data_IF_377028629521
#
_entry.id   IF_377028629521
#
_cell.length_a   1.000
_cell.length_b   1.000
_cell.length_c   1.000
_cell.angle_alpha   90.00
_cell.angle_beta   90.00
_cell.angle_gamma   90.00
#
_symmetry.space_group_name_H-M   'P 1'
#
loop_
_entity.id
_entity.type
_entity.pdbx_description
1 polymer ?
#
# COMPACT_ATOMS: atom_id res chain seq x y z
N UNK A 1 5.14 40.66 8.27
CA UNK A 1 4.72 39.79 7.36
C UNK A 1 4.60 38.31 7.86
N UNK A 2 3.36 38.01 8.52
CA UNK A 2 3.44 36.93 8.96
C UNK A 2 2.59 35.50 7.94
N UNK A 3 3.97 35.21 7.49
CA UNK A 3 3.81 33.71 7.15
C UNK A 3 2.87 33.07 7.29
N UNK A 4 1.64 33.04 6.98
CA UNK A 4 0.66 31.75 7.27
C UNK A 4 1.46 30.66 6.24
N UNK A 5 2.50 29.94 7.06
CA UNK A 5 2.86 28.37 6.65
C UNK A 5 1.61 27.78 6.89
N UNK A 6 0.57 27.66 5.69
CA UNK A 6 -0.13 26.34 5.47
C UNK A 6 0.06 25.38 5.31
N UNK A 7 -0.36 24.94 6.89
CA UNK A 7 0.28 23.38 7.45
C UNK A 7 0.56 22.53 6.41
N UNK A 8 1.09 21.40 6.32
CA UNK A 8 1.63 20.55 5.43
C UNK A 8 0.07 19.79 5.67
N UNK A 9 -0.29 19.27 4.40
CA UNK A 9 -1.97 18.32 4.42
C UNK A 9 -1.08 16.97 4.89
N UNK A 10 -1.61 16.58 6.30
CA UNK A 10 -1.15 15.56 6.63
C UNK A 10 -2.54 13.85 5.86
N UNK A 11 -1.37 12.92 5.84
CA UNK A 11 -2.25 11.85 5.45
C UNK A 11 -1.59 10.48 6.25
N UNK A 12 -2.57 9.86 6.16
CA UNK A 12 -1.92 8.48 6.91
C UNK A 12 -2.46 7.08 6.00
N UNK A 13 -1.38 5.95 5.57
CA UNK A 13 -1.59 4.76 5.24
C UNK A 13 -1.62 3.47 5.75
N UNK A 14 -2.26 2.99 5.73
CA UNK A 14 -2.22 1.72 6.53
C UNK A 14 -2.20 0.36 5.61
N UNK A 15 -0.33 -0.15 5.45
CA UNK A 15 -0.07 -0.81 4.97
C UNK A 15 -0.54 -2.14 5.28
N UNK A 16 -1.29 -2.75 4.86
CA UNK A 16 -1.54 -4.44 4.94
C UNK A 16 -0.29 -5.40 4.32
N UNK A 17 -0.04 -5.76 5.41
CA UNK A 17 1.25 -7.07 4.88
C UNK A 17 0.58 -8.49 5.17
N UNK A 18 1.47 -9.18 4.47
CA UNK A 18 1.01 -10.67 4.19
C UNK A 18 2.01 -11.68 5.08
N UNK A 19 2.68 -11.01 6.09
CA UNK A 19 3.69 -11.84 7.22
C UNK A 19 3.22 -10.99 8.54
N UNK A 20 3.59 -11.98 9.06
CA UNK A 20 3.66 -11.29 10.77
C UNK A 20 4.31 -12.48 11.41
N UNK A 21 4.64 -13.80 10.99
CA UNK A 21 5.68 -14.87 11.79
C UNK A 21 7.09 -14.41 11.98
N UNK A 22 7.30 -13.57 10.83
CA UNK A 22 8.82 -12.89 10.70
C UNK A 22 8.90 -11.59 11.11
N UNK A 23 9.27 -11.33 12.16
CA UNK A 23 8.87 -9.92 13.21
C UNK A 23 10.39 -8.99 12.35
N UNK A 24 11.30 -9.81 11.93
CA UNK A 24 12.69 -9.11 11.38
C UNK A 24 12.23 -8.51 9.81
N UNK A 25 11.26 -9.15 8.91
CA UNK A 25 10.80 -8.84 7.81
C UNK A 25 9.93 -7.77 8.04
N UNK A 26 9.29 -7.49 8.92
CA UNK A 26 8.17 -6.59 9.11
C UNK A 26 8.77 -5.48 9.79
N UNK A 27 9.43 -5.18 10.18
CA UNK A 27 10.44 -4.35 10.83
C UNK A 27 11.62 -3.62 9.55
N UNK A 28 11.45 -4.62 8.70
CA UNK A 28 12.29 -4.15 8.01
C UNK A 28 11.86 -3.10 6.85
N UNK A 29 10.26 -3.97 6.47
CA UNK A 29 9.46 -3.16 5.40
C UNK A 29 8.88 -1.75 6.86
N UNK A 30 9.16 -1.47 7.74
CA UNK A 30 8.66 -0.35 8.78
C UNK A 30 9.88 0.85 8.74
N UNK A 31 11.26 -0.03 8.39
CA UNK A 31 12.22 0.51 8.26
C UNK A 31 12.29 1.14 7.13
N UNK A 32 12.54 0.46 5.81
CA UNK A 32 12.25 1.22 4.64
C UNK A 32 11.35 2.67 4.41
N UNK A 33 10.38 2.33 4.92
CA UNK A 33 9.51 3.68 4.92
C UNK A 33 9.90 4.98 5.60
N UNK A 34 10.90 4.63 6.49
CA UNK A 34 11.35 5.69 6.81
C UNK A 34 12.81 6.49 5.99
N UNK A 35 12.94 5.20 4.78
CA UNK A 35 14.37 6.02 4.26
C UNK A 35 13.47 6.90 2.47
N UNK A 36 14.48 7.36 1.97
CA UNK A 36 14.94 7.84 0.79
C UNK A 36 15.50 7.27 -0.18
N UNK A 37 15.69 6.89 -1.13
CA UNK A 37 15.87 6.58 -2.64
C UNK A 37 17.46 6.06 -2.25
N UNK A 38 18.30 7.45 -1.63
CA UNK A 38 19.80 7.43 -1.18
C UNK A 38 19.91 6.78 0.41
N UNK A 39 19.14 6.43 0.59
CA UNK A 39 19.24 5.86 2.68
C UNK A 39 19.27 7.30 3.60
N UNK A 40 19.29 8.02 3.10
CA UNK A 40 18.71 9.05 4.19
C UNK A 40 17.11 8.90 4.47
N UNK A 41 17.18 9.48 5.93
CA UNK A 41 16.16 9.66 6.55
C UNK A 41 15.01 10.52 5.86
N UNK A 42 14.18 9.90 5.72
CA UNK A 42 12.78 10.93 5.03
C UNK A 42 12.64 12.00 5.93
N UNK A 43 12.35 12.84 5.72
CA UNK A 43 11.96 14.21 6.97
C UNK A 43 10.30 14.26 7.31
N UNK A 44 9.79 14.10 6.02
CA UNK A 44 8.31 14.06 6.16
C UNK A 44 7.44 12.66 6.51
N UNK A 45 7.93 12.03 6.67
CA UNK A 45 7.34 10.45 6.87
C UNK A 45 7.59 10.40 8.40
N UNK A 46 6.40 9.03 8.58
CA UNK A 46 6.82 8.60 10.21
C UNK A 46 5.95 7.59 9.78
N UNK A 47 6.54 5.97 10.75
CA UNK A 47 5.80 5.13 11.32
C UNK A 47 5.21 5.58 12.27
N UNK A 48 3.79 5.49 12.91
CA UNK A 48 3.00 5.59 14.14
C UNK A 48 2.54 4.07 14.78
N UNK A 49 2.36 3.42 13.79
CA UNK A 49 2.38 1.70 14.56
C UNK A 49 2.44 0.86 14.00
N UNK A 50 2.85 -0.32 14.43
CA UNK A 50 2.97 -1.67 13.50
C UNK A 50 2.04 -2.83 14.51
N UNK A 51 1.25 -3.19 14.20
CA UNK A 51 0.39 -4.08 14.71
C UNK A 51 0.30 -5.38 13.62
N UNK A 52 0.59 -6.85 14.39
CA UNK A 52 0.82 -8.17 13.74
C UNK A 52 0.28 -8.95 14.34
N UNK A 53 -0.28 -9.75 13.69
CA UNK A 53 -1.34 -10.96 14.26
C UNK A 53 -0.56 -12.37 13.56
N UNK A 54 -0.04 -13.16 14.19
CA UNK A 54 0.62 -14.42 13.65
C UNK A 54 -0.28 -15.18 13.27
N UNK A 55 -1.24 -15.58 13.83
CA UNK A 55 -2.23 -16.54 14.20
C UNK A 55 -2.98 -16.42 13.03
N UNK A 56 -3.62 -14.66 12.17
CA UNK A 56 -3.58 -14.83 10.32
C UNK A 56 -2.48 -14.61 9.99
N UNK A 57 -1.31 -14.15 10.14
CA UNK A 57 -0.01 -13.90 9.63
C UNK A 57 -0.42 -12.98 9.07
N UNK A 58 -0.63 -11.84 9.25
CA UNK A 58 -0.87 -10.39 8.55
C UNK A 58 -0.32 -9.28 9.52
N UNK A 59 0.07 -8.30 9.03
CA UNK A 59 0.06 -7.15 9.94
C UNK A 59 0.44 -5.62 9.26
N UNK A 60 -0.25 -4.58 10.18
CA UNK A 60 -0.48 -3.49 9.19
C UNK A 60 0.57 -2.20 10.06
N UNK A 61 0.84 -1.50 9.32
CA UNK A 61 1.94 -0.57 9.34
C UNK A 61 1.20 0.61 9.03
N UNK A 62 1.01 1.37 10.57
CA UNK A 62 0.51 3.08 9.93
C UNK A 62 1.69 4.15 9.87
N UNK A 63 1.30 4.38 8.57
CA UNK A 63 2.77 5.58 7.89
C UNK A 63 2.18 6.80 7.82
N UNK A 64 2.37 7.97 8.64
CA UNK A 64 1.84 9.14 8.36
C UNK A 64 3.08 10.14 7.77
N UNK A 65 2.63 10.42 6.65
CA UNK A 65 3.00 11.86 5.95
C UNK A 65 2.43 12.91 5.30
N UNK A 66 3.14 13.54 4.61
CA UNK A 66 2.62 14.47 3.58
C UNK A 66 1.86 13.94 2.88
N UNK A 67 0.78 14.54 2.32
CA UNK A 67 -0.43 13.82 1.10
C UNK A 67 0.70 13.73 -0.12
N UNK A 68 1.32 14.46 -0.30
CA UNK A 68 2.38 14.40 -1.88
C UNK A 68 3.25 13.43 -1.40
N UNK A 69 3.74 12.71 -0.28
CA UNK A 69 4.50 11.60 -0.18
C UNK A 69 3.87 10.25 -0.05
N UNK A 70 3.01 10.41 0.03
CA UNK A 70 2.02 9.11 0.15
C UNK A 70 1.61 8.81 -1.31
N UNK A 71 2.25 8.38 -2.01
CA UNK A 71 1.89 8.68 -3.46
C UNK A 71 0.67 7.67 -4.28
N UNK A 72 0.42 7.89 -5.09
CA UNK A 72 -0.97 7.17 -5.76
C UNK A 72 -0.26 5.68 -6.01
N UNK A 73 -1.44 5.15 -6.79
CA UNK A 73 -1.04 3.69 -6.74
C UNK A 73 -0.84 3.72 -8.31
N UNK A 74 -0.82 5.06 -9.15
CA UNK A 74 0.14 5.05 -10.17
C UNK A 74 1.35 5.12 -9.99
N UNK A 75 1.75 5.87 -8.90
CA UNK A 75 3.29 6.12 -8.60
C UNK A 75 4.29 4.73 -8.12
N UNK A 76 3.21 3.70 -7.36
CA UNK A 76 3.97 2.42 -6.95
C UNK A 76 3.69 1.17 -7.90
N UNK A 77 3.12 1.55 -9.21
CA UNK A 77 3.19 0.92 -10.30
C UNK A 77 4.90 1.47 -10.63
N UNK A 78 4.98 2.83 -11.19
CA UNK A 78 6.27 3.13 -11.48
C UNK A 78 7.53 2.74 -10.88
N UNK A 79 7.20 2.81 -9.70
CA UNK A 79 8.49 2.90 -8.69
C UNK A 79 9.39 1.51 -8.47
N UNK A 80 7.79 0.88 -8.43
CA UNK A 80 8.37 -0.96 -8.36
C UNK A 80 7.99 -1.70 -10.03
N UNK A 81 8.69 -2.38 -10.20
CA UNK A 81 8.69 -3.11 -11.41
C UNK A 81 8.11 -4.35 -10.96
N UNK A 82 7.28 -4.65 -11.87
CA UNK A 82 6.69 -5.89 -11.74
C UNK A 82 5.48 -5.58 -10.64
N UNK A 83 5.08 -4.75 -10.10
CA UNK A 83 3.90 -4.35 -9.16
C UNK A 83 2.50 -4.29 -10.19
N UNK A 84 1.39 -5.16 -9.04
CA UNK A 84 0.11 -5.08 -10.23
C UNK A 84 -0.80 -4.42 -9.14
N UNK A 85 -1.71 -3.37 -9.82
CA UNK A 85 -2.78 -3.29 -8.56
C UNK A 85 -3.82 -3.36 -8.62
N UNK A 86 -5.03 -3.64 -7.88
CA UNK A 86 -6.23 -3.12 -8.12
C UNK A 86 -6.85 -2.36 -7.22
N UNK A 87 -7.81 -1.50 -7.88
CA UNK A 87 -8.24 -0.14 -7.46
C UNK A 87 -9.70 -0.66 -6.48
N UNK A 88 -9.81 0.30 -5.22
CA UNK A 88 -11.34 -0.55 -4.10
C UNK A 88 -11.68 1.02 -4.05
N UNK A 89 -13.25 1.55 -3.50
CA UNK A 89 -13.44 2.13 -2.31
C UNK A 89 -13.68 3.42 -3.73
N UNK A 90 -13.18 4.53 -2.94
CA UNK A 90 -13.14 6.44 -3.71
C UNK A 90 -12.10 6.00 -4.33
N UNK A 91 -11.00 5.07 -5.10
CA UNK A 91 -10.44 5.13 -5.74
C UNK A 91 -10.74 4.36 -7.21
N UNK A 92 -12.15 3.46 -6.88
CA UNK A 92 -12.11 2.50 -7.88
C UNK A 92 -13.45 2.91 -8.71
N UNK A 93 -13.43 4.25 -9.46
CA UNK A 93 -14.22 4.97 -10.38
C UNK A 93 -14.67 4.51 -11.72
N UNK A 94 -16.01 4.57 -11.66
CA UNK A 94 -17.02 5.06 -11.61
C UNK A 94 -17.77 4.28 -10.04
N UNK A 95 -17.17 2.71 -9.83
CA UNK A 95 -18.48 2.28 -9.48
C UNK A 95 -18.36 2.36 -7.86
N UNK A 96 -16.76 2.72 -7.17
CA UNK A 96 -16.29 3.17 -5.63
C UNK A 96 -16.67 1.29 -4.95
N UNK A 97 -16.19 0.40 -5.82
CA UNK A 97 -16.71 -1.44 -4.93
C UNK A 97 -16.02 -1.54 -3.93
N UNK A 98 -15.87 -1.87 -2.73
CA UNK A 98 -15.58 -2.65 -1.86
C UNK A 98 -14.66 -3.31 -1.64
N UNK A 99 -13.90 -3.21 -0.50
CA UNK A 99 -12.66 -4.26 -0.96
C UNK A 99 -12.90 -6.05 -1.16
N UNK A 100 -14.01 -6.28 -0.19
CA UNK A 100 -14.88 -7.70 -0.50
C UNK A 100 -15.25 -7.62 -1.60
N UNK A 101 -15.68 -6.96 -2.18
CA UNK A 101 -16.34 -6.92 -3.44
C UNK A 101 -15.14 -7.08 -4.76
N UNK A 102 -14.21 -6.42 -4.80
CA UNK A 102 -12.97 -6.69 -5.93
C UNK A 102 -12.61 -7.63 -5.58
N UNK A 103 -11.83 -7.95 -3.86
CA UNK A 103 -11.57 -8.87 -3.77
C UNK A 103 -12.40 -10.50 -4.83
N UNK A 104 -13.33 -10.64 -4.59
CA UNK A 104 -14.15 -11.27 -5.12
C UNK A 104 -14.27 -11.90 -6.86
N UNK A 105 -14.39 -10.72 -6.95
CA UNK A 105 -14.25 -10.37 -8.72
C UNK A 105 -12.81 -10.81 -9.08
N UNK A 106 -11.73 -10.96 -8.10
CA UNK A 106 -10.37 -11.21 -9.05
C UNK A 106 -10.36 -12.56 -7.81
N UNK A 107 -11.12 -12.95 -7.43
CA UNK A 107 -11.05 -14.80 -6.78
C UNK A 107 -10.02 -14.33 -5.86
N UNK A 108 -9.76 -13.73 -5.22
CA UNK A 108 -8.53 -13.60 -4.05
C UNK A 108 -9.04 -14.46 -2.93
N UNK A 109 -9.99 -15.47 -2.64
CA UNK A 109 -10.08 -16.21 -1.87
C UNK A 109 -10.06 -17.83 -2.35
N UNK A 110 -10.60 -17.45 -3.61
CA UNK A 110 -9.83 -19.19 -4.47
C UNK A 110 -8.46 -19.24 -5.08
N UNK A 111 -8.02 -20.45 -4.77
CA UNK A 111 -6.59 -20.84 -5.25
C UNK A 111 -6.94 -20.70 -6.55
N UNK A 112 -6.25 -19.38 -7.56
CA UNK A 112 -6.30 -19.48 -8.85
C UNK A 112 -4.86 -19.12 -9.66
N UNK A 113 -4.60 -19.38 -11.14
CA UNK A 113 -3.34 -18.65 -11.50
C UNK A 113 -3.53 -17.43 -11.64
N UNK A 114 -2.83 -16.81 -11.22
CA UNK A 114 -2.34 -15.04 -11.31
C UNK A 114 -2.34 -14.66 -12.17
N UNK A 115 -1.70 -15.73 -13.44
CA UNK A 115 -1.76 -15.03 -14.70
C UNK A 115 -3.36 -14.30 -15.51
N UNK A 116 -4.17 -15.17 -15.05
CA UNK A 116 -5.42 -14.71 -15.38
C UNK A 116 -6.24 -13.54 -14.67
N UNK A 117 -5.59 -13.25 -13.75
CA UNK A 117 -5.64 -11.83 -12.99
C UNK A 117 -5.85 -10.89 -13.62
N UNK A 118 -6.74 -9.40 -14.11
CA UNK A 118 -6.49 -8.04 -14.79
C UNK A 118 -6.74 -7.74 -13.62
N UNK A 119 -5.03 -6.73 -13.41
CA UNK A 119 -5.15 -5.63 -12.26
C UNK A 119 -5.67 -4.63 -13.09
N UNK A 120 -6.34 -3.42 -12.53
CA UNK A 120 -6.50 -1.94 -12.77
C UNK A 120 -5.06 -1.27 -13.74
N UNK A 121 -4.27 -1.17 -12.80
CA UNK A 121 -2.90 -0.79 -13.08
C UNK A 121 -1.19 -2.00 -13.14
N UNK A 122 -0.50 -2.00 -13.79
CA UNK A 122 0.55 -2.47 -14.20
C UNK A 122 0.51 -3.77 -14.79
N UNK A 123 1.63 -4.62 -15.21
CA UNK A 123 1.62 -5.98 -15.88
C UNK A 123 0.50 -6.61 -15.22
N UNK A 124 0.33 -7.94 -15.82
CA UNK A 124 0.13 -9.32 -14.98
C UNK A 124 0.47 -9.97 -13.36
N UNK A 125 -0.06 -9.78 -12.66
CA UNK A 125 0.61 -10.62 -11.33
C UNK A 125 1.41 -11.52 -11.30
N UNK A 126 2.41 -11.56 -10.31
CA UNK A 126 3.51 -12.61 -10.57
C UNK A 126 3.14 -13.47 -9.45
N UNK A 127 3.24 -14.90 -9.63
CA UNK A 127 3.54 -15.87 -8.73
C UNK A 127 3.93 -15.22 -7.05
N UNK A 128 4.78 -14.52 -6.90
CA UNK A 128 6.08 -14.03 -5.70
C UNK A 128 5.07 -12.75 -5.02
N UNK A 129 4.66 -11.89 -5.98
CA UNK A 129 4.31 -11.06 -5.26
C UNK A 129 2.88 -10.43 -5.19
N UNK A 130 2.18 -11.51 -6.14
CA UNK A 130 0.39 -11.28 -6.43
C UNK A 130 -0.05 -9.92 -6.94
N UNK A 131 -0.98 -9.73 -6.10
CA UNK A 131 -2.01 -8.16 -6.67
C UNK A 131 -1.85 -7.57 -5.28
N UNK A 132 -1.74 -6.08 -5.73
CA UNK A 132 -1.69 -5.17 -4.77
C UNK A 132 -3.41 -4.11 -4.46
N UNK A 133 -3.83 -4.39 -3.07
CA UNK A 133 -5.03 -3.47 -3.51
C UNK A 133 -4.72 -1.99 -2.65
N UNK A 134 -4.88 -1.22 -3.64
CA UNK A 134 -5.15 0.34 -3.06
C UNK A 134 -6.00 1.28 -2.98
N UNK A 135 -6.52 1.69 -1.87
CA UNK A 135 -7.60 3.35 -1.73
C UNK A 135 -7.46 4.12 -1.20
N UNK A 136 -7.43 5.31 -1.79
CA UNK A 136 -6.81 6.96 -1.42
C UNK A 136 -8.27 7.41 -1.12
N UNK A 137 -9.19 7.75 -0.07
CA UNK A 137 -9.83 9.00 0.14
C UNK A 137 -8.93 10.33 -0.02
N UNK A 138 -9.46 11.08 -0.74
CA UNK A 138 -9.01 12.37 -0.54
C UNK A 138 -9.85 13.52 0.03
#
# INVERSE_FOLDING_TARGET
MSSCRVGLRLAACLLNISEARKKYVVENIAKAALLERNGQRHPEVSVLNIFSDPEYNRSVITIAASIDELGLAENLVLSVPGCSVFLFGEADLPEKRPLVQRRKQLGWFTRRDFSALKPDLGPAPARRCGLTACFRAL
#
